data_IF_857068218483
#
_entry.id   IF_857068218483
#
_cell.length_a   1.000
_cell.length_b   1.000
_cell.length_c   1.000
_cell.angle_alpha   90.00
_cell.angle_beta   90.00
_cell.angle_gamma   90.00
#
_symmetry.space_group_name_H-M   'P 1'
#
loop_
_entity.id
_entity.type
_entity.pdbx_description
1 polymer ?
#
# COMPACT_ATOMS: atom_id res chain seq x y z
N UNK A 1 -0.19 3.64 10.28
CA UNK A 1 -0.52 2.32 9.09
C UNK A 1 -1.67 2.96 8.22
N UNK A 2 -2.15 2.22 7.38
CA UNK A 2 -3.23 2.49 7.01
C UNK A 2 -3.84 1.55 7.40
N UNK A 3 -5.53 1.46 8.16
CA UNK A 3 -6.41 0.87 8.04
C UNK A 3 -7.16 0.96 7.12
N UNK A 4 -6.99 -0.50 6.54
CA UNK A 4 -7.70 -1.11 5.47
C UNK A 4 -9.25 -1.21 5.50
N UNK A 5 -9.87 -1.64 6.63
CA UNK A 5 -11.32 -1.11 7.36
C UNK A 5 -11.84 -0.06 7.26
N UNK A 6 -11.61 1.05 8.01
CA UNK A 6 -11.87 2.38 8.11
C UNK A 6 -11.11 3.05 6.61
N UNK A 7 -10.28 2.69 6.06
CA UNK A 7 -9.77 3.23 4.76
C UNK A 7 -9.45 4.47 5.37
N UNK A 8 -7.93 5.14 6.47
CA UNK A 8 -7.80 5.93 7.07
C UNK A 8 -5.73 5.99 7.05
N UNK A 9 -5.70 6.91 7.51
CA UNK A 9 -4.37 7.17 7.71
C UNK A 9 -3.96 7.09 9.31
N UNK A 10 -3.91 5.69 10.01
CA UNK A 10 -3.30 5.43 11.81
C UNK A 10 -2.14 5.75 12.22
N UNK A 11 -1.93 6.13 13.74
CA UNK A 11 -0.56 5.87 13.59
C UNK A 11 -0.16 4.76 14.05
N UNK A 12 1.30 4.07 13.84
CA UNK A 12 1.53 2.81 14.04
C UNK A 12 2.13 2.77 15.64
N UNK A 13 1.36 1.60 16.23
CA UNK A 13 1.69 1.12 17.50
C UNK A 13 2.69 -0.23 17.93
N UNK A 14 3.24 -0.25 18.51
CA UNK A 14 4.60 -1.34 18.74
C UNK A 14 3.88 -2.54 18.81
N UNK A 15 2.21 -3.34 18.74
CA UNK A 15 1.91 -4.10 19.20
C UNK A 15 0.93 -4.28 17.56
N UNK A 16 1.20 -3.11 16.88
CA UNK A 16 0.35 -3.42 15.43
C UNK A 16 0.91 -4.57 14.68
N UNK A 17 0.11 -5.70 14.20
CA UNK A 17 1.06 -6.59 13.18
C UNK A 17 0.17 -5.95 11.87
N UNK A 18 0.85 -5.82 10.85
CA UNK A 18 0.49 -5.13 9.86
C UNK A 18 1.63 -5.88 8.44
N UNK A 19 1.09 -5.85 7.23
CA UNK A 19 1.50 -5.97 6.45
C UNK A 19 1.97 -5.03 5.38
N UNK A 20 3.43 -4.77 4.36
CA UNK A 20 4.09 -4.22 3.86
C UNK A 20 3.90 -4.54 2.28
N UNK A 21 3.63 -2.88 1.48
CA UNK A 21 3.72 -3.61 0.01
C UNK A 21 5.06 -3.03 -0.48
N UNK A 22 5.74 -4.30 -1.37
CA UNK A 22 7.17 -3.62 -2.27
C UNK A 22 6.08 -3.76 -3.65
N UNK A 23 6.36 -2.60 -4.40
CA UNK A 23 6.20 -2.64 -5.97
C UNK A 23 6.82 -1.26 -6.53
N UNK A 24 6.96 -1.64 -7.90
CA UNK A 24 7.28 -0.61 -8.82
C UNK A 24 6.21 0.63 -8.83
N UNK A 25 6.80 1.95 -8.45
CA UNK A 25 5.63 2.80 -8.66
C UNK A 25 5.53 3.45 -10.11
N UNK A 26 6.31 3.65 -10.85
CA UNK A 26 6.42 4.13 -11.95
C UNK A 26 6.07 5.75 -12.22
N UNK A 27 5.62 5.66 -13.44
CA UNK A 27 5.46 7.35 -14.13
C UNK A 27 4.05 7.41 -13.68
N UNK A 28 3.42 7.59 -12.94
CA UNK A 28 2.02 7.61 -12.81
C UNK A 28 1.59 7.87 -11.77
N UNK A 29 0.61 8.83 -11.48
CA UNK A 29 0.03 9.01 -9.94
C UNK A 29 -0.22 7.94 -8.68
N UNK A 30 0.58 8.24 -7.81
CA UNK A 30 1.11 6.95 -6.88
C UNK A 30 -0.58 7.68 -5.86
N UNK A 31 -1.16 8.30 -5.63
CA UNK A 31 -1.34 8.80 -4.73
C UNK A 31 -1.04 9.21 -3.89
N UNK A 32 0.19 10.28 -3.52
CA UNK A 32 1.09 10.64 -2.61
C UNK A 32 0.30 11.11 -1.58
N UNK A 33 0.84 10.73 -0.38
CA UNK A 33 -0.09 11.88 0.96
C UNK A 33 1.68 12.62 0.82
N UNK A 34 0.23 13.90 1.00
CA UNK A 34 1.23 15.35 1.20
C UNK A 34 0.81 16.22 2.57
N UNK A 35 1.50 16.55 2.97
CA UNK A 35 1.03 18.10 4.08
C UNK A 35 -0.35 18.47 4.06
N UNK A 36 -0.31 18.93 2.85
CA UNK A 36 -2.34 19.26 2.68
C UNK A 36 -3.43 18.56 2.61
N UNK A 37 -2.89 17.03 2.69
CA UNK A 37 -3.77 16.09 2.44
C UNK A 37 -3.97 15.11 3.45
N UNK A 38 -2.90 15.14 4.73
CA UNK A 38 -2.82 13.83 5.54
C UNK A 38 -3.26 14.21 6.37
N UNK A 39 -4.53 15.82 7.16
CA UNK A 39 -5.33 15.96 8.10
C UNK A 39 -6.26 14.93 7.55
N UNK A 40 -6.89 15.23 6.05
CA UNK A 40 -7.88 14.58 5.01
C UNK A 40 -7.61 12.92 5.66
N UNK A 41 -6.52 12.71 4.70
CA UNK A 41 -6.23 11.73 4.64
C UNK A 41 -6.04 10.39 6.56
N UNK A 42 -6.14 10.95 7.27
CA UNK A 42 -6.38 10.36 9.04
C UNK A 42 -7.62 10.60 9.15
N UNK A 43 -8.96 10.90 8.49
CA UNK A 43 -10.11 10.89 8.54
C UNK A 43 -10.49 9.36 8.50
N UNK A 44 -11.55 8.56 9.34
CA UNK A 44 -12.03 7.69 9.01
C UNK A 44 -13.08 7.90 7.10
N UNK A 45 -12.09 6.92 6.06
CA UNK A 45 -12.89 7.05 4.87
C UNK A 45 -11.91 8.40 3.98
N UNK A 46 -10.99 8.87 4.78
CA UNK A 46 -10.12 9.60 4.25
C UNK A 46 -9.02 9.00 2.99
N UNK A 47 -8.84 7.53 2.75
CA UNK A 47 -8.63 7.16 1.53
C UNK A 47 -9.91 6.56 0.74
N UNK A 48 -10.23 6.99 -0.38
CA UNK A 48 -10.96 6.87 -0.92
C UNK A 48 -10.37 5.81 -2.09
N UNK A 49 -10.79 4.40 -2.16
CA UNK A 49 -10.33 3.09 -2.44
C UNK A 49 -10.24 3.25 -3.92
N UNK A 50 -11.30 3.82 -5.14
CA UNK A 50 -11.49 4.27 -6.24
C UNK A 50 -10.09 5.47 -6.81
N UNK A 51 -9.69 6.16 -5.87
CA UNK A 51 -8.70 6.87 -6.44
C UNK A 51 -7.29 6.59 -6.05
N UNK A 52 -6.77 5.37 -5.06
CA UNK A 52 -5.64 4.27 -5.31
C UNK A 52 -5.38 4.07 -6.55
N UNK A 53 -4.25 3.89 -6.81
CA UNK A 53 -3.60 2.98 -7.92
C UNK A 53 -4.25 1.29 -7.87
N UNK A 54 -4.04 0.68 -9.04
CA UNK A 54 -4.33 -0.62 -9.10
C UNK A 54 -3.62 -1.61 -8.20
N UNK A 55 -2.24 -1.64 -7.88
CA UNK A 55 -1.61 -2.47 -7.16
C UNK A 55 -1.84 -1.64 -5.56
N UNK A 56 -1.83 -1.05 -5.41
CA UNK A 56 -2.40 -0.45 -3.43
C UNK A 56 -3.94 -0.93 -3.79
N UNK A 57 -5.09 -0.92 -4.14
CA UNK A 57 -6.01 -0.94 -3.76
C UNK A 57 -6.44 -2.67 -4.10
N UNK A 58 -5.79 -3.16 -5.02
CA UNK A 58 -5.58 -4.89 -4.97
C UNK A 58 -5.12 -5.52 -3.60
N UNK A 59 -4.07 -4.72 -2.99
CA UNK A 59 -3.56 -5.27 -1.99
C UNK A 59 -3.71 -4.81 -1.08
N UNK A 60 -4.58 -3.34 -0.71
CA UNK A 60 -5.74 -3.90 -0.20
C UNK A 60 -7.07 -4.93 0.25
N UNK A 61 -7.08 -5.02 -0.60
CA UNK A 61 -8.68 -5.93 -1.39
C UNK A 61 -7.80 -8.00 -0.92
N UNK A 62 -6.19 -7.93 -0.67
CA UNK A 62 -5.70 -8.78 -0.29
C UNK A 62 -5.36 -9.03 1.55
N UNK A 63 -5.21 -7.49 2.08
CA UNK A 63 -5.38 -7.51 3.45
C UNK A 63 -6.61 -7.92 3.93
N UNK A 64 -7.89 -7.66 3.38
CA UNK A 64 -8.79 -7.70 4.03
C UNK A 64 -9.24 -9.09 3.71
N UNK A 65 -9.04 -9.73 3.15
CA UNK A 65 -9.65 -10.99 2.33
C UNK A 65 -8.59 -11.90 3.53
N UNK A 66 -7.49 -11.61 4.04
CA UNK A 66 -6.75 -12.31 4.90
C UNK A 66 -7.37 -12.44 6.56
N UNK A 67 -8.02 -11.46 6.43
CA UNK A 67 -8.50 -10.62 7.96
C UNK A 67 -7.86 -10.13 8.41
N UNK A 68 -7.17 -9.39 8.13
CA UNK A 68 -5.98 -8.31 8.22
C UNK A 68 -6.47 -6.99 8.35
N UNK A 69 -5.93 -6.01 9.02
CA UNK A 69 -6.48 -5.12 9.48
C UNK A 69 -5.30 -3.57 9.04
N UNK A 70 -4.13 -4.31 8.97
CA UNK A 70 -2.90 -2.74 8.77
C UNK A 70 -1.80 -2.83 7.78
N UNK A 71 -2.00 -2.33 6.56
CA UNK A 71 -1.00 -2.03 6.07
C UNK A 71 -0.19 -0.97 5.76
N UNK A 72 1.08 -1.18 5.46
CA UNK A 72 2.00 0.12 5.45
C UNK A 72 2.48 0.19 3.94
N UNK A 73 2.01 1.33 2.86
CA UNK A 73 2.49 1.80 1.60
C UNK A 73 3.49 2.54 1.77
N UNK A 74 4.34 3.14 1.40
CA UNK A 74 5.44 4.17 1.39
C UNK A 74 4.56 5.63 0.46
N UNK A 75 4.36 5.34 -0.41
CA UNK A 75 3.37 6.45 -0.76
C UNK A 75 2.35 6.98 -0.14
N UNK A 76 1.58 6.28 0.58
CA UNK A 76 0.24 6.55 1.28
C UNK A 76 1.11 6.82 3.03
N UNK A 77 2.08 5.94 2.96
CA UNK A 77 2.59 6.26 4.73
C UNK A 77 3.78 7.40 4.93
N UNK A 78 4.28 8.16 4.01
CA UNK A 78 5.61 8.84 4.31
C UNK A 78 4.90 10.15 3.54
N UNK A 79 4.64 11.61 4.27
CA UNK A 79 5.03 12.36 3.32
C UNK A 79 5.77 12.73 2.56
N UNK A 80 5.61 12.60 1.38
CA UNK A 80 6.29 13.17 -0.15
C UNK A 80 7.29 14.41 -0.73
N UNK A 81 6.01 15.67 0.29
CA UNK A 81 7.11 16.99 0.22
C UNK A 81 7.50 17.51 1.71
N UNK A 82 7.16 16.75 1.98
CA UNK A 82 8.68 17.09 3.34
C UNK A 82 9.68 16.80 3.61
N UNK A 83 10.84 16.78 3.13
CA UNK A 83 11.89 16.69 2.96
C UNK A 83 12.81 15.41 4.06
N UNK A 84 12.23 16.10 5.25
CA UNK A 84 13.18 15.39 6.98
C UNK A 84 12.19 14.75 7.22
N UNK A 85 11.03 14.93 6.76
CA UNK A 85 10.13 13.45 6.94
C UNK A 85 10.13 12.35 6.35
N UNK A 86 10.45 12.71 5.07
CA UNK A 86 10.83 11.63 3.91
C UNK A 86 11.88 11.12 4.04
N UNK A 87 12.75 11.55 4.43
CA UNK A 87 14.47 11.37 4.86
C UNK A 87 14.53 10.23 6.29
N UNK A 88 13.79 10.72 7.13
CA UNK A 88 13.65 9.89 8.69
C UNK A 88 12.90 8.28 8.14
N UNK A 89 12.00 8.21 7.13
CA UNK A 89 11.05 7.00 6.97
C UNK A 89 11.85 6.29 6.12
N UNK A 90 13.18 6.98 4.88
CA UNK A 90 14.08 5.77 4.18
C UNK A 90 14.88 4.90 5.01
N UNK A 91 15.41 6.09 5.87
CA UNK A 91 16.48 5.50 6.42
C UNK A 91 16.03 4.14 7.48
N UNK A 92 14.89 4.14 7.68
CA UNK A 92 14.11 3.14 8.64
C UNK A 92 13.62 2.01 7.74
N UNK A 93 13.85 1.92 6.31
CA UNK A 93 13.06 1.18 5.47
C UNK A 93 13.01 -0.57 6.03
N UNK A 94 14.47 -0.59 6.33
CA UNK A 94 14.89 -1.94 6.78
C UNK A 94 14.00 -2.64 7.95
N UNK A 95 14.16 -1.03 9.07
CA UNK A 95 13.16 -1.82 10.80
C UNK A 95 11.59 -1.88 9.84
N UNK A 96 11.00 -0.98 9.15
CA UNK A 96 9.88 -0.94 8.38
C UNK A 96 9.82 -3.08 8.18
N UNK A 97 10.24 -3.08 7.11
CA UNK A 97 10.05 -4.10 6.19
C UNK A 97 9.98 -5.36 7.28
N UNK A 98 11.51 -5.58 8.03
CA UNK A 98 11.79 -6.48 9.05
C UNK A 98 10.85 -6.77 10.36
N UNK A 99 9.94 -5.94 10.63
CA UNK A 99 8.92 -5.56 11.17
C UNK A 99 7.48 -6.15 10.96
N UNK A 100 7.46 -6.34 9.49
CA UNK A 100 5.92 -6.31 9.44
C UNK A 100 6.05 -7.80 9.18
N UNK A 101 4.81 -7.82 9.25
CA UNK A 101 4.22 -9.42 9.53
C UNK A 101 4.48 -10.82 8.26
N UNK A 102 4.47 -9.79 6.77
CA UNK A 102 4.69 -10.31 5.31
C UNK A 102 4.76 -8.85 4.63
N UNK A 103 5.35 -8.81 3.68
CA UNK A 103 5.62 -8.10 2.37
C UNK A 103 4.75 -9.18 1.57
N UNK A 104 3.45 -8.21 0.99
CA UNK A 104 3.54 -8.37 -0.63
C UNK A 104 4.22 -7.70 -1.39
N UNK A 105 4.55 -8.61 -2.80
CA UNK A 105 5.21 -8.21 -3.69
C UNK A 105 4.53 -8.37 -4.84
N UNK A 106 4.40 -6.96 -5.02
CA UNK A 106 3.68 -6.91 -6.74
C UNK A 106 5.10 -7.09 -7.75
N UNK A 107 5.13 -8.63 -8.10
CA UNK A 107 6.61 -8.75 -8.89
C UNK A 107 5.69 -8.25 -10.56
N UNK A 108 4.87 -8.15 -10.85
CA UNK A 108 4.32 -7.79 -12.02
C UNK A 108 3.72 -6.70 -12.35
N UNK A 109 4.48 -6.07 -13.69
CA UNK A 109 4.13 -4.66 -14.47
C UNK A 109 5.11 -3.61 -13.60
N UNK A 110 5.10 -2.42 -14.60
CA UNK A 110 5.63 -1.58 -14.30
C UNK A 110 5.73 -0.03 -14.19
N UNK A 111 4.16 -0.49 -12.67
CA UNK A 111 3.59 0.74 -12.44
C UNK A 111 2.59 0.02 -11.49
N UNK A 112 2.35 1.51 -10.82
CA UNK A 112 1.29 1.16 -9.69
C UNK A 112 0.03 0.69 -10.13
N UNK A 113 -0.14 0.83 -11.23
CA UNK A 113 -1.40 0.78 -11.69
C UNK A 113 -1.82 -0.23 -12.67
N UNK A 114 -0.69 -1.52 -12.44
CA UNK A 114 -0.81 -2.62 -12.98
C UNK A 114 -1.54 -4.22 -11.96
N UNK A 115 -1.79 -3.33 -11.15
CA UNK A 115 -2.62 -4.35 -10.20
C UNK A 115 -1.48 -5.39 -9.85
N UNK A 116 -2.29 -6.44 -9.10
CA UNK A 116 -2.61 -8.06 -8.34
C UNK A 116 -2.99 -8.99 -9.64
N UNK A 117 -2.70 -9.57 -10.23
CA UNK A 117 -3.27 -10.45 -11.54
C UNK A 117 -4.03 -11.48 -10.21
N UNK A 118 -5.28 -11.89 -10.44
CA UNK A 118 -6.09 -12.88 -9.78
C UNK A 118 -6.78 -12.04 -8.30
N UNK A 119 -6.81 -10.96 -7.91
CA UNK A 119 -7.28 -10.72 -6.85
C UNK A 119 -8.40 -10.24 -7.57
N UNK A 120 -8.74 -9.40 -8.49
CA UNK A 120 -10.01 -8.62 -9.63
C UNK A 120 -10.10 -10.11 -10.40
N UNK A 121 -12.06 -10.48 -10.81
CA UNK A 121 -11.80 -11.35 -11.89
C UNK A 121 -10.97 -10.59 -13.40
N UNK A 122 -11.22 -12.13 -14.07
CA UNK A 122 -10.24 -11.41 -15.53
C UNK A 122 -8.92 -10.82 -15.45
N UNK A 123 -7.94 -10.61 -14.21
CA UNK A 123 -6.76 -9.94 -14.29
C UNK A 123 -5.87 -11.15 -14.18
N UNK A 124 -5.84 -12.15 -14.04
CA UNK A 124 -5.03 -13.72 -14.17
C UNK A 124 -5.35 -14.20 -15.50
N UNK A 125 -4.56 -13.49 -16.55
CA UNK A 125 -3.71 -14.88 -17.53
C UNK A 125 -3.89 -16.36 -17.61
N UNK A 126 -4.80 -16.84 -18.76
CA UNK A 126 -5.06 -17.94 -18.56
C UNK A 126 -3.13 -18.76 -18.49
N UNK A 127 -2.58 -19.47 -17.81
CA UNK A 127 -1.73 -20.58 -17.60
C UNK A 127 -1.96 -21.46 -18.74
N UNK A 128 -1.72 -21.57 -19.60
CA UNK A 128 -1.54 -22.80 -20.42
C UNK A 128 -0.54 -23.79 -19.60
N UNK A 129 -0.62 -24.39 -19.09
CA UNK A 129 0.71 -25.83 -19.07
C UNK A 129 0.52 -26.43 -19.57
N UNK A 130 1.56 -26.28 -20.70
CA UNK A 130 1.87 -27.45 -21.26
C UNK A 130 2.44 -29.05 -20.57
N UNK A 131 2.23 -29.15 -19.63
CA UNK A 131 2.33 -30.40 -19.23
C UNK A 131 2.56 -31.81 -20.00
#
# INVERSE_FOLDING_TARGET
LIDVVDMCLVDATTAARYFTLSYVWGRVDTSETKLENLAERKRRGGLQLNVLPETIRDTVSVVQGLGERFLWVDALRIVQNDQAWKMNYIKRMDIIYTKSFATIVAAHGDSAKAGLPGVRPRTRAVQNWNI
#
